data_IF_568524495982
#
_entry.id   IF_568524495982
#
_cell.length_a   1.000
_cell.length_b   1.000
_cell.length_c   1.000
_cell.angle_alpha   90.00
_cell.angle_beta   90.00
_cell.angle_gamma   90.00
#
_symmetry.space_group_name_H-M   'P 1'
#
loop_
_entity.id
_entity.type
_entity.pdbx_description
1 polymer ?
#
# COMPACT_ATOMS: atom_id res chain seq x y z
N UNK A 1 2.76 -35.01 -2.10
CA UNK A 1 1.41 -33.94 -2.78
C UNK A 1 0.85 -32.47 -1.75
N UNK A 2 2.22 -31.52 -2.74
CA UNK A 2 1.44 -30.62 -1.74
C UNK A 2 -0.03 -30.19 -2.50
N UNK A 3 -1.01 -30.14 -1.64
CA UNK A 3 -2.15 -29.94 -2.19
C UNK A 3 -1.57 -28.34 -2.76
N UNK A 4 -2.00 -27.71 -3.70
CA UNK A 4 -2.87 -26.55 -4.36
C UNK A 4 -3.51 -25.59 -3.42
N UNK A 5 -3.18 -25.36 -2.30
CA UNK A 5 -3.63 -24.65 -1.52
C UNK A 5 -4.32 -23.62 -1.65
N UNK A 6 -3.77 -22.42 -2.52
CA UNK A 6 -3.76 -21.44 -3.24
C UNK A 6 -4.28 -21.05 -4.31
N UNK A 7 -5.38 -21.49 -5.11
CA UNK A 7 -6.27 -21.64 -5.88
C UNK A 7 -7.67 -20.53 -6.24
N UNK A 8 -7.22 -19.51 -6.64
CA UNK A 8 -8.59 -18.44 -6.78
C UNK A 8 -8.78 -18.45 -8.36
N UNK A 9 -9.84 -18.54 -8.82
CA UNK A 9 -10.55 -18.29 -10.26
C UNK A 9 -10.40 -16.88 -9.84
N UNK A 10 -9.35 -16.19 -10.33
CA UNK A 10 -9.41 -14.54 -9.89
C UNK A 10 -8.12 -14.42 -10.81
N UNK A 11 -7.89 -13.34 -11.61
CA UNK A 11 -6.59 -12.89 -12.54
C UNK A 11 -6.37 -11.50 -12.08
N UNK A 12 -5.41 -10.89 -11.74
CA UNK A 12 -5.37 -9.62 -11.48
C UNK A 12 -4.89 -9.01 -12.61
N UNK A 13 -5.77 -7.78 -12.70
CA UNK A 13 -5.80 -7.22 -14.05
C UNK A 13 -4.87 -6.62 -14.68
N UNK A 14 -4.13 -7.23 -15.78
CA UNK A 14 -3.19 -6.10 -16.87
C UNK A 14 -3.98 -4.85 -17.46
N UNK A 15 -3.14 -4.26 -16.22
CA UNK A 15 -3.24 -2.61 -16.88
C UNK A 15 -1.99 -1.69 -17.08
N UNK A 16 -2.31 -0.65 -17.35
CA UNK A 16 -1.11 0.15 -18.42
C UNK A 16 -1.12 1.73 -17.17
N UNK A 17 0.52 2.12 -17.38
CA UNK A 17 0.77 3.35 -16.27
C UNK A 17 0.20 3.60 -17.06
N UNK A 18 -0.38 4.36 -17.86
CA UNK A 18 -1.57 5.43 -18.56
C UNK A 18 -2.62 5.67 -17.55
N UNK A 19 -3.42 5.08 -17.29
CA UNK A 19 -4.58 4.66 -16.44
C UNK A 19 -4.71 5.62 -15.24
N UNK A 20 -3.38 5.53 -14.63
CA UNK A 20 -2.78 5.80 -13.33
C UNK A 20 -1.89 6.96 -13.58
N UNK A 21 -1.61 8.29 -14.81
CA UNK A 21 -1.09 8.92 -14.82
C UNK A 21 -1.07 9.92 -14.61
N UNK A 22 -2.96 10.18 -14.30
CA UNK A 22 -3.54 11.49 -13.74
C UNK A 22 -2.93 11.57 -12.16
N UNK A 23 -2.35 12.56 -12.10
CA UNK A 23 -2.00 13.18 -10.01
C UNK A 23 -3.37 12.78 -9.43
N UNK A 24 -3.57 11.91 -8.52
CA UNK A 24 -4.20 11.43 -7.63
C UNK A 24 -4.67 12.81 -6.81
N UNK A 25 -3.71 13.61 -6.47
CA UNK A 25 -3.67 14.95 -5.60
C UNK A 25 -5.14 15.84 -6.13
N UNK A 26 -5.46 16.21 -7.70
CA UNK A 26 -6.22 16.46 -8.54
C UNK A 26 -8.05 16.08 -8.02
N UNK A 27 -7.99 15.13 -7.55
CA UNK A 27 -9.27 14.54 -7.42
C UNK A 27 -9.81 15.10 -6.15
N UNK A 28 -11.28 15.95 -6.10
CA UNK A 28 -11.44 16.46 -5.22
C UNK A 28 -11.68 15.71 -3.63
N UNK A 29 -12.00 16.18 -2.52
CA UNK A 29 -12.36 15.55 -1.67
C UNK A 29 -13.64 15.93 -0.88
N UNK A 30 -14.72 15.52 -0.88
CA UNK A 30 -15.87 15.79 -0.61
C UNK A 30 -16.10 15.71 1.33
N UNK A 31 -15.58 17.00 1.54
CA UNK A 31 -15.97 17.13 3.14
C UNK A 31 -16.68 17.09 3.43
N UNK A 32 -18.41 17.01 3.10
CA UNK A 32 -19.74 16.72 3.80
C UNK A 32 -19.62 15.36 3.50
N UNK A 33 -19.14 14.17 2.91
CA UNK A 33 -19.67 12.88 3.24
C UNK A 33 -19.20 12.37 4.94
N UNK A 34 -20.53 12.11 5.62
CA UNK A 34 -20.50 11.46 6.68
C UNK A 34 -19.35 10.37 6.61
N UNK A 35 -18.72 9.40 6.19
CA UNK A 35 -17.86 8.83 5.85
C UNK A 35 -16.26 9.45 6.27
N UNK A 36 -16.28 10.84 5.79
CA UNK A 36 -15.57 11.44 6.20
C UNK A 36 -14.64 11.69 7.79
N UNK A 37 -15.48 11.59 8.26
CA UNK A 37 -15.40 11.48 10.00
C UNK A 37 -15.38 10.14 10.52
N UNK A 38 -15.30 9.13 10.08
CA UNK A 38 -14.92 7.77 10.54
C UNK A 38 -13.26 8.13 11.83
N UNK A 39 -13.18 7.67 12.49
CA UNK A 39 -12.00 7.50 13.73
C UNK A 39 -11.00 6.78 12.63
N UNK A 40 -10.07 7.10 13.33
CA UNK A 40 -8.59 5.98 12.99
C UNK A 40 -9.04 5.26 14.36
N UNK A 41 -8.37 3.57 14.01
CA UNK A 41 -8.78 3.16 15.34
C UNK A 41 -7.17 2.15 15.12
N UNK A 42 -6.81 1.49 16.03
CA UNK A 42 -6.07 0.60 15.97
C UNK A 42 -6.30 -0.42 15.50
N UNK A 43 -5.40 -1.32 14.61
CA UNK A 43 -5.47 -2.32 13.84
C UNK A 43 -5.56 -3.39 14.44
N UNK A 44 -5.19 -3.06 15.58
CA UNK A 44 -4.88 -4.41 16.42
C UNK A 44 -6.47 -4.78 17.30
N UNK A 45 -7.63 -3.71 17.37
CA UNK A 45 -8.77 -3.91 17.88
C UNK A 45 -9.73 -4.97 16.67
N UNK A 46 -9.53 -5.28 15.63
CA UNK A 46 -10.20 -5.87 14.73
C UNK A 46 -9.22 -7.57 14.43
N UNK A 47 -8.16 -7.15 15.23
CA UNK A 47 -7.61 -8.79 15.10
C UNK A 47 -6.69 -8.87 13.78
N UNK A 48 -6.26 -8.27 12.99
CA UNK A 48 -5.57 -8.03 11.50
C UNK A 48 -3.85 -7.99 12.00
N UNK A 49 -3.80 -8.88 11.46
CA UNK A 49 -1.81 -9.39 11.94
C UNK A 49 -0.88 -7.83 11.12
N UNK A 50 0.20 -7.75 11.81
CA UNK A 50 0.60 -6.62 11.85
C UNK A 50 2.06 -6.69 11.97
N UNK A 51 2.94 -5.62 11.31
CA UNK A 51 4.35 -4.77 11.56
C UNK A 51 4.62 -3.65 11.28
N UNK A 52 4.87 -2.87 12.01
CA UNK A 52 5.14 -1.46 11.65
C UNK A 52 6.44 -1.41 11.08
N UNK A 53 6.44 -1.50 9.47
CA UNK A 53 7.96 -1.50 8.62
C UNK A 53 8.61 -0.78 9.30
N UNK A 54 8.28 0.34 8.92
CA UNK A 54 9.34 1.55 9.35
C UNK A 54 9.36 1.75 10.55
N UNK A 55 8.96 1.56 11.93
CA UNK A 55 9.31 1.47 13.08
C UNK A 55 10.34 0.43 13.80
N UNK A 56 10.66 -0.33 12.84
CA UNK A 56 11.63 -1.51 13.15
C UNK A 56 12.61 -0.95 13.51
N UNK A 57 13.63 -1.70 14.70
CA UNK A 57 14.65 -1.31 15.62
C UNK A 57 15.77 -2.25 14.89
N UNK A 58 15.40 -3.74 14.54
CA UNK A 58 16.37 -5.08 14.80
C UNK A 58 17.32 -4.79 13.26
N UNK A 59 16.62 -3.54 12.43
CA UNK A 59 17.63 -3.83 10.75
C UNK A 59 16.89 -4.35 10.18
N UNK A 60 15.77 -5.50 9.91
CA UNK A 60 14.90 -5.86 9.45
C UNK A 60 13.80 -5.17 8.43
N UNK A 61 14.65 -4.12 8.25
CA UNK A 61 13.77 -3.34 7.14
C UNK A 61 14.52 -2.81 6.13
N UNK A 62 15.33 -3.30 5.65
CA UNK A 62 15.59 -2.70 3.89
C UNK A 62 14.56 -1.82 3.38
N UNK A 63 15.03 -1.04 2.79
CA UNK A 63 16.40 -0.22 2.42
C UNK A 63 17.03 0.33 4.09
N UNK A 64 15.78 0.84 4.67
CA UNK A 64 16.04 1.72 5.93
C UNK A 64 17.26 1.22 7.01
N UNK A 65 17.12 -0.28 7.24
CA UNK A 65 17.77 -0.68 8.27
C UNK A 65 18.11 -0.06 9.67
N UNK A 66 16.78 0.58 9.87
CA UNK A 66 16.72 1.38 11.00
C UNK A 66 15.20 2.02 11.36
N UNK A 67 14.42 2.09 12.36
CA UNK A 67 13.57 2.92 12.69
C UNK A 67 13.60 4.74 11.80
N UNK A 68 12.22 4.56 11.20
CA UNK A 68 11.99 6.02 10.66
C UNK A 68 11.62 6.70 11.76
N UNK A 69 11.93 8.16 11.62
CA UNK A 69 11.74 9.23 12.59
C UNK A 69 10.51 9.93 12.31
N UNK A 70 9.18 9.76 13.21
CA UNK A 70 8.28 9.85 13.61
C UNK A 70 7.00 8.58 12.69
N UNK A 71 7.59 7.98 12.42
CA UNK A 71 7.05 6.25 12.67
C UNK A 71 6.63 6.01 14.07
N UNK A 72 5.58 4.92 14.16
CA UNK A 72 4.37 4.35 15.02
C UNK A 72 4.78 3.24 15.22
N UNK A 73 4.58 2.19 16.61
CA UNK A 73 4.69 0.81 16.60
C UNK A 73 3.57 0.48 15.99
N UNK A 74 2.45 0.74 16.36
CA UNK A 74 1.16 0.22 16.34
C UNK A 74 0.73 1.04 14.48
N UNK A 75 -0.42 -0.20 14.24
CA UNK A 75 -1.03 0.77 12.33
C UNK A 75 -2.44 0.84 12.65
N UNK A 76 -2.47 1.64 12.74
CA UNK A 76 -4.12 2.49 12.35
C UNK A 76 -4.49 2.73 11.48
N UNK A 77 -5.95 2.60 10.66
CA UNK A 77 -6.67 3.23 9.71
C UNK A 77 -8.23 3.43 10.32
N UNK A 78 -8.85 3.93 9.14
CA UNK A 78 -10.28 4.11 9.09
C UNK A 78 -10.99 3.36 9.50
N UNK A 79 -11.79 3.33 10.31
CA UNK A 79 -12.58 2.02 11.20
C UNK A 79 -13.06 1.29 10.21
N UNK A 80 -13.61 1.70 9.02
CA UNK A 80 -14.32 1.11 7.88
C UNK A 80 -13.22 0.00 6.85
N UNK A 81 -11.83 0.50 7.15
CA UNK A 81 -10.68 -0.06 6.18
C UNK A 81 -10.52 -1.50 7.02
N UNK A 82 -10.28 -0.69 8.40
CA UNK A 82 -9.71 -1.86 9.42
C UNK A 82 -10.93 -3.09 9.45
N UNK A 83 -11.78 -2.65 9.76
CA UNK A 83 -13.05 -3.82 9.64
C UNK A 83 -13.41 -4.34 8.21
N UNK A 84 -12.77 -4.09 6.52
CA UNK A 84 -12.88 -4.70 5.99
C UNK A 84 -11.91 -5.83 6.12
N UNK A 85 -10.56 -5.25 6.18
CA UNK A 85 -9.23 -6.27 6.27
C UNK A 85 -9.76 -7.38 7.05
N UNK A 86 -10.17 -6.87 8.59
CA UNK A 86 -10.87 -8.46 8.98
C UNK A 86 -11.77 -9.30 8.66
N UNK A 87 -12.79 -8.44 7.61
CA UNK A 87 -13.54 -9.26 6.59
C UNK A 87 -12.30 -10.35 5.05
N UNK A 88 -11.43 -9.78 4.85
CA UNK A 88 -10.89 -10.17 4.23
C UNK A 88 -9.80 -11.48 4.23
N UNK A 89 -9.64 -11.43 5.92
CA UNK A 89 -9.03 -12.29 6.62
C UNK A 89 -10.05 -13.47 6.97
N UNK A 90 -11.58 -13.61 6.77
CA UNK A 90 -12.89 -14.48 6.92
C UNK A 90 -12.60 -15.00 5.35
N UNK A 91 -12.06 -14.03 4.09
CA UNK A 91 -12.01 -14.93 3.02
C UNK A 91 -10.80 -15.45 2.95
N UNK A 92 -9.76 -15.24 3.39
CA UNK A 92 -8.78 -16.11 3.32
C UNK A 92 -8.40 -17.40 4.33
N UNK A 93 -9.43 -17.77 5.17
CA UNK A 93 -8.85 -18.72 6.01
C UNK A 93 -9.20 -19.94 5.50
N UNK A 94 -10.10 -20.29 4.27
CA UNK A 94 -9.87 -21.64 3.75
C UNK A 94 -8.58 -21.97 3.12
N UNK A 95 -7.91 -21.05 2.68
CA UNK A 95 -6.79 -21.13 2.12
C UNK A 95 -5.44 -21.40 3.06
N UNK A 96 -5.50 -20.88 4.51
CA UNK A 96 -4.86 -20.86 5.52
C UNK A 96 -3.80 -20.01 5.52
N UNK A 97 -4.35 -18.69 4.67
CA UNK A 97 -3.90 -17.58 4.68
C UNK A 97 -4.24 -16.35 5.43
N UNK A 98 -3.71 -15.05 6.06
CA UNK A 98 -3.68 -14.09 6.36
C UNK A 98 -2.87 -13.21 5.76
N UNK A 99 -3.72 -12.01 6.11
CA UNK A 99 -2.56 -10.73 5.75
C UNK A 99 -2.08 -10.21 6.91
N UNK A 100 -1.27 -9.59 6.11
CA UNK A 100 0.09 -8.92 7.37
C UNK A 100 0.65 -7.31 6.61
N UNK A 101 0.17 -6.92 7.41
CA UNK A 101 -0.38 -5.07 7.55
C UNK A 101 1.51 -4.59 7.73
N UNK A 102 1.97 -3.97 6.77
CA UNK A 102 3.17 -3.14 6.77
C UNK A 102 3.08 -1.58 7.21
N UNK A 103 2.32 -1.06 6.82
CA UNK A 103 1.77 0.18 6.91
C UNK A 103 0.49 0.55 6.62
N UNK A 104 0.24 1.71 7.67
CA UNK A 104 -1.20 2.23 7.36
C UNK A 104 -1.43 3.82 7.40
N UNK A 105 -1.98 4.54 8.48
CA UNK A 105 -1.79 5.71 8.74
C UNK A 105 -0.30 5.90 9.11
N UNK A 106 0.37 6.91 7.73
CA UNK A 106 1.00 7.82 8.17
C UNK A 106 1.08 9.17 8.36
N UNK A 107 1.83 9.32 9.28
CA UNK A 107 1.77 11.14 9.91
C UNK A 107 2.87 11.55 9.36
N UNK A 108 2.46 13.04 8.74
CA UNK A 108 2.94 13.73 8.10
C UNK A 108 4.37 14.13 8.27
N UNK A 109 5.24 13.55 9.94
CA UNK A 109 6.63 13.22 10.62
C UNK A 109 7.21 12.63 10.53
N UNK A 110 6.34 11.30 9.94
CA UNK A 110 6.66 9.69 9.63
C UNK A 110 7.25 9.77 7.73
N UNK A 111 6.11 10.37 7.13
CA UNK A 111 6.68 11.19 5.57
C UNK A 111 7.68 11.78 5.20
N UNK A 112 8.03 12.85 6.17
CA UNK A 112 9.31 13.52 6.34
C UNK A 112 10.06 12.16 6.43
N UNK A 113 10.51 11.88 7.99
CA UNK A 113 11.47 10.77 7.94
C UNK A 113 11.79 9.87 6.79
N UNK A 114 10.68 9.68 6.28
CA UNK A 114 11.09 8.85 4.89
C UNK A 114 11.57 9.77 3.97
N UNK A 115 11.79 11.10 3.51
CA UNK A 115 12.02 11.90 2.73
C UNK A 115 13.26 12.01 2.97
N UNK A 116 13.77 12.56 4.34
CA UNK A 116 15.24 12.57 4.70
C UNK A 116 15.94 11.38 4.77
N UNK A 117 15.34 10.06 4.82
CA UNK A 117 16.35 8.89 4.45
C UNK A 117 16.99 9.01 3.27
N UNK A 118 16.10 8.98 2.29
CA UNK A 118 16.11 9.06 0.95
C UNK A 118 17.28 9.87 0.32
N UNK A 119 16.84 11.57 1.01
CA UNK A 119 17.65 12.27 0.81
C UNK A 119 18.84 12.90 1.27
N UNK A 120 19.56 12.33 2.12
CA UNK A 120 20.58 12.12 2.78
C UNK A 120 21.25 10.35 2.17
N UNK A 121 20.72 9.56 1.50
CA UNK A 121 21.50 8.30 0.45
C UNK A 121 21.63 9.26 -0.65
N UNK A 122 21.05 10.52 -1.22
CA UNK A 122 21.45 10.96 -2.23
C UNK A 122 22.87 11.77 -2.07
N UNK A 123 22.53 12.74 -0.77
CA UNK A 123 23.80 13.46 -0.39
C UNK A 123 25.33 11.99 -0.58
N UNK A 124 24.92 10.95 0.19
CA UNK A 124 26.02 10.22 0.60
C UNK A 124 26.66 9.29 -1.01
N UNK A 125 25.42 9.38 -2.02
CA UNK A 125 26.12 8.67 -2.79
C UNK A 125 26.65 9.89 -4.21
N UNK A 126 26.23 11.56 -3.65
CA UNK A 126 26.07 12.16 -4.74
C UNK A 126 26.77 13.48 -4.19
N UNK A 127 28.02 13.38 -2.91
CA UNK A 127 28.29 14.30 -2.22
C UNK A 127 28.62 15.89 -2.42
N UNK A 128 28.61 16.38 -3.94
CA UNK A 128 28.93 17.47 -4.68
C UNK A 128 27.39 17.57 -5.29
N UNK A 129 26.42 17.12 -5.27
CA UNK A 129 25.56 17.31 -6.00
C UNK A 129 24.90 18.42 -5.59
N UNK A 130 23.69 18.99 -5.91
CA UNK A 130 22.99 20.18 -5.86
C UNK A 130 22.06 19.89 -5.16
N UNK A 131 20.91 20.38 -4.24
CA UNK A 131 19.97 20.26 -3.90
C UNK A 131 18.79 19.91 -4.38
N UNK A 132 18.93 20.48 -5.71
CA UNK A 132 18.06 20.05 -7.09
C UNK A 132 18.06 18.74 -7.36
N UNK A 133 19.57 18.18 -7.72
CA UNK A 133 19.79 16.44 -7.56
C UNK A 133 19.85 15.90 -6.88
N UNK A 134 19.63 15.89 -5.51
CA UNK A 134 19.51 15.07 -4.10
C UNK A 134 18.01 14.82 -4.07
N UNK A 135 17.31 16.54 -4.28
CA UNK A 135 16.11 16.26 -4.16
C UNK A 135 14.76 15.14 -5.26
N UNK A 136 15.78 15.24 -6.52
CA UNK A 136 15.15 14.27 -7.92
C UNK A 136 15.06 12.76 -7.39
N UNK A 137 16.40 12.62 -7.01
CA UNK A 137 16.94 10.81 -6.34
C UNK A 137 15.89 10.41 -5.22
N UNK A 138 15.60 11.78 -4.37
CA UNK A 138 14.47 10.94 -3.08
C UNK A 138 12.85 11.41 -4.04
N UNK A 139 12.98 12.06 -4.94
CA UNK A 139 11.09 11.77 -5.44
C UNK A 139 11.16 10.68 -6.53
N UNK A 140 12.14 10.04 -6.56
CA UNK A 140 12.22 8.73 -7.13
C UNK A 140 11.42 7.68 -6.12
N UNK A 141 11.60 7.81 -5.08
CA UNK A 141 11.25 6.68 -3.86
C UNK A 141 10.16 7.19 -2.93
N UNK A 142 9.52 8.81 -3.00
CA UNK A 142 9.23 9.10 -1.53
C UNK A 142 8.66 10.58 -2.17
N UNK A 143 7.28 10.85 -1.83
CA UNK A 143 7.23 12.29 -2.25
C UNK A 143 7.49 12.97 -0.76
N UNK A 144 7.99 14.77 -1.41
CA UNK A 144 7.87 15.69 -0.38
C UNK A 144 7.04 15.85 0.33
N UNK A 145 7.07 15.92 2.07
CA UNK A 145 6.12 16.76 2.38
C UNK A 145 6.21 18.15 3.20
N UNK A 146 6.83 18.63 2.22
CA UNK A 146 7.66 20.09 2.24
C UNK A 146 6.10 20.96 2.11
N UNK A 147 5.19 20.78 1.15
CA UNK A 147 4.22 21.28 0.87
C UNK A 147 3.02 21.22 1.26
N UNK A 148 3.21 20.21 2.60
CA UNK A 148 2.15 19.90 3.43
C UNK A 148 0.96 21.11 3.56
N UNK A 149 0.21 20.97 3.88
CA UNK A 149 -0.60 22.17 4.14
C UNK A 149 -2.42 20.98 4.35
N UNK A 150 -2.83 21.02 5.54
CA UNK A 150 -3.95 20.66 5.71
C UNK A 150 -4.97 20.84 5.75
N UNK A 151 -5.26 22.55 4.76
CA UNK A 151 -6.38 22.83 4.11
C UNK A 151 -6.50 22.56 2.90
N UNK A 152 -5.33 22.05 2.07
CA UNK A 152 -5.17 21.86 1.01
C UNK A 152 -5.04 20.07 0.57
N UNK A 153 -5.95 19.93 -0.16
CA UNK A 153 -5.74 18.22 -0.25
C UNK A 153 -5.27 18.07 -1.70
N UNK A 154 -4.44 19.32 -2.53
CA UNK A 154 -3.77 18.71 -3.32
C UNK A 154 -2.26 18.08 -2.63
N UNK A 155 -1.82 18.55 -1.44
CA UNK A 155 -0.67 18.39 -0.57
C UNK A 155 -0.85 17.10 -0.06
N UNK A 156 -1.49 16.25 0.45
CA UNK A 156 -1.72 15.45 1.14
C UNK A 156 -1.12 14.44 0.90
N UNK A 157 -0.05 13.72 1.56
CA UNK A 157 0.74 12.49 1.16
C UNK A 157 -0.65 11.13 1.00
N UNK A 158 0.03 10.28 0.55
CA UNK A 158 -1.65 8.77 0.03
C UNK A 158 -1.55 8.31 1.88
N UNK A 159 -1.17 7.99 2.35
CA UNK A 159 -1.51 7.40 3.79
C UNK A 159 -1.65 8.24 4.75
N UNK A 160 -1.71 9.75 4.70
CA UNK A 160 -1.93 10.44 5.82
C UNK A 160 -3.43 10.30 6.03
N UNK A 161 -4.64 9.94 5.09
CA UNK A 161 -5.99 9.78 5.79
C UNK A 161 -6.27 8.56 6.14
N UNK A 162 -5.03 7.57 6.55
CA UNK A 162 -5.79 6.37 6.95
C UNK A 162 -6.41 5.43 6.51
N UNK A 163 -6.82 5.71 5.14
CA UNK A 163 -7.46 4.81 4.30
C UNK A 163 -6.76 4.08 2.71
N UNK A 164 -5.40 4.23 2.70
CA UNK A 164 -4.71 3.75 2.03
C UNK A 164 -3.80 2.68 3.48
N UNK A 165 -3.57 1.39 3.18
CA UNK A 165 -2.95 0.55 3.89
C UNK A 165 -1.85 -0.27 2.65
N UNK A 166 -0.36 -1.05 3.18
CA UNK A 166 -0.04 -1.42 2.60
C UNK A 166 0.55 -2.92 3.25
N UNK A 167 0.29 -3.92 2.49
CA UNK A 167 0.29 -5.02 3.32
C UNK A 167 0.75 -6.36 2.14
N UNK A 168 0.88 -7.87 2.82
CA UNK A 168 1.45 -8.51 2.12
C UNK A 168 0.56 -9.94 2.40
N UNK A 169 0.57 -11.29 2.16
CA UNK A 169 0.06 -12.31 3.23
C UNK A 169 1.07 -12.96 3.68
N UNK A 170 0.65 -13.87 5.00
CA UNK A 170 0.94 -14.99 5.20
C UNK A 170 0.40 -16.02 6.02
N UNK A 171 1.22 -17.37 6.03
CA UNK A 171 0.54 -18.54 6.02
C UNK A 171 0.06 -18.19 7.85
N UNK A 172 -0.70 -18.69 8.12
CA UNK A 172 -1.82 -18.59 9.06
C UNK A 172 -1.40 -19.44 10.31
N UNK A 173 -0.94 -20.47 10.16
CA UNK A 173 -0.57 -21.83 10.70
C UNK A 173 1.51 -21.65 10.94
N UNK A 174 1.86 -21.42 10.01
CA UNK A 174 3.28 -20.95 10.13
C UNK A 174 3.76 -19.41 10.70
N UNK A 175 3.06 -18.72 10.38
CA UNK A 175 2.89 -17.24 10.33
C UNK A 175 4.26 -16.92 9.65
N UNK A 176 4.92 -17.16 8.35
CA UNK A 176 5.79 -17.27 7.59
C UNK A 176 5.11 -16.30 6.71
N UNK A 177 5.94 -15.13 6.16
CA UNK A 177 5.28 -14.48 5.27
C UNK A 177 4.99 -15.14 3.62
N UNK A 178 4.02 -15.54 2.42
CA UNK A 178 3.85 -15.89 1.20
C UNK A 178 4.74 -14.99 0.51
N UNK A 179 5.60 -16.17 -0.39
CA UNK A 179 6.17 -15.63 -1.44
C UNK A 179 5.66 -14.93 -2.29
N UNK A 180 5.38 -13.29 -2.30
CA UNK A 180 4.68 -12.70 -3.53
C UNK A 180 5.78 -11.99 -4.36
N UNK A 181 7.48 -13.08 -4.52
CA UNK A 181 8.25 -12.59 -4.94
C UNK A 181 9.17 -11.24 -5.28
N UNK A 182 8.79 -10.24 -4.78
CA UNK A 182 9.48 -9.26 -4.36
C UNK A 182 9.14 -8.52 -2.97
N UNK A 183 10.06 -8.34 -2.16
CA UNK A 183 9.73 -7.60 -1.02
C UNK A 183 9.64 -6.32 -0.79
N UNK A 184 8.63 -6.08 0.32
CA UNK A 184 8.02 -4.57 0.79
C UNK A 184 9.22 -3.78 0.56
N UNK A 185 9.43 -2.56 -0.03
CA UNK A 185 10.42 -1.29 -0.42
C UNK A 185 11.49 -1.82 -1.07
N UNK A 186 11.57 -3.37 -1.55
CA UNK A 186 12.74 -3.64 -3.03
C UNK A 186 12.32 -2.67 -4.02
N UNK A 187 13.73 -2.21 -4.82
CA UNK A 187 13.91 -1.76 -5.57
C UNK A 187 13.92 -2.56 -6.68
N UNK A 188 12.66 -3.63 -7.18
CA UNK A 188 12.56 -4.46 -7.95
C UNK A 188 11.22 -4.16 -8.81
N UNK A 189 11.52 -4.70 -10.53
CA UNK A 189 10.28 -4.62 -11.37
C UNK A 189 9.38 -5.75 -11.10
N UNK A 190 9.64 -6.89 -10.22
CA UNK A 190 8.67 -7.70 -9.75
C UNK A 190 7.29 -6.86 -8.78
N UNK A 191 7.89 -5.42 -8.26
CA UNK A 191 6.88 -5.24 -7.58
C UNK A 191 5.28 -4.76 -8.01
N UNK A 192 5.44 -4.59 -9.84
CA UNK A 192 4.59 -4.09 -10.38
C UNK A 192 3.25 -5.15 -9.98
N UNK A 193 2.08 -4.63 -9.64
CA UNK A 193 0.67 -5.41 -9.12
C UNK A 193 0.21 -6.52 -9.93
N UNK A 194 0.57 -6.38 -11.60
CA UNK A 194 0.44 -7.15 -12.60
C UNK A 194 1.34 -7.99 -13.06
N UNK A 195 2.64 -7.72 -12.63
CA UNK A 195 4.04 -7.82 -13.03
C UNK A 195 3.81 -9.83 -13.38
N UNK A 196 3.50 -10.85 -12.38
CA UNK A 196 3.06 -12.50 -12.75
C UNK A 196 2.35 -12.26 -13.72
N UNK A 197 1.04 -11.73 -13.93
CA UNK A 197 0.67 -12.17 -14.77
C UNK A 197 0.84 -11.88 -16.74
N UNK A 198 1.57 -10.85 -16.42
CA UNK A 198 2.39 -10.27 -18.08
C UNK A 198 3.47 -11.73 -18.05
N UNK A 199 4.04 -11.77 -17.24
CA UNK A 199 4.91 -13.39 -17.28
C UNK A 199 4.59 -14.36 -17.77
N UNK A 200 3.05 -14.55 -17.36
CA UNK A 200 2.49 -15.84 -17.75
C UNK A 200 1.95 -15.73 -18.95
N UNK A 201 1.29 -14.51 -19.23
CA UNK A 201 0.94 -13.95 -20.75
C UNK A 201 2.07 -14.45 -22.12
N UNK A 202 3.68 -13.53 -21.23
CA UNK A 202 4.43 -14.14 -22.34
C UNK A 202 5.12 -15.75 -22.43
N UNK A 203 4.42 -16.54 -21.31
CA UNK A 203 4.96 -17.65 -21.56
C UNK A 203 6.30 -17.88 -20.88
N UNK A 204 6.76 -16.58 -19.86
CA UNK A 204 8.14 -17.11 -18.95
C UNK A 204 7.63 -18.11 -17.70
N UNK A 205 6.33 -17.97 -17.10
CA UNK A 205 5.85 -18.91 -16.00
C UNK A 205 4.82 -20.09 -16.11
N UNK A 206 4.59 -20.97 -15.53
CA UNK A 206 3.46 -21.54 -15.68
C UNK A 206 2.36 -20.84 -14.54
N UNK A 207 0.68 -21.53 -14.96
CA UNK A 207 -0.26 -20.80 -13.89
C UNK A 207 -0.04 -21.67 -12.87
N UNK A 208 1.00 -22.47 -12.65
CA UNK A 208 0.83 -22.91 -11.29
C UNK A 208 1.94 -22.32 -10.47
N UNK A 209 2.96 -21.26 -11.01
CA UNK A 209 3.57 -20.55 -10.12
C UNK A 209 2.98 -19.53 -8.85
N UNK A 210 3.81 -20.18 -7.87
CA UNK A 210 3.60 -19.67 -6.26
C UNK A 210 3.26 -17.71 -6.35
N UNK A 211 4.43 -17.41 -6.81
CA UNK A 211 3.62 -15.66 -6.57
C UNK A 211 2.86 -15.15 -7.26
N UNK A 212 2.84 -16.22 -8.53
CA UNK A 212 1.57 -15.39 -9.57
C UNK A 212 0.21 -15.71 -8.48
N UNK A 213 0.36 -17.36 -7.95
CA UNK A 213 -1.11 -17.63 -7.36
C UNK A 213 -1.40 -16.45 -6.00
N UNK A 214 -0.34 -16.84 -5.32
CA UNK A 214 -0.58 -15.81 -3.74
C UNK A 214 -0.89 -14.48 -4.62
N UNK A 215 -0.72 -13.68 -5.20
CA UNK A 215 -1.02 -12.08 -5.78
C UNK A 215 -2.56 -12.36 -6.29
N UNK A 216 -3.03 -13.27 -6.99
CA UNK A 216 -4.24 -13.77 -7.09
C UNK A 216 -4.69 -13.51 -6.25
N UNK A 217 -4.10 -14.73 -5.20
CA UNK A 217 -4.99 -14.79 -4.12
C UNK A 217 -5.49 -13.43 -2.89
N UNK A 218 -4.33 -12.38 -3.04
CA UNK A 218 -4.37 -11.17 -2.13
C UNK A 218 -5.36 -9.97 -3.30
N UNK A 219 -5.22 -10.18 -4.26
CA UNK A 219 -6.18 -8.61 -4.99
C UNK A 219 -7.16 -9.29 -5.11
N UNK A 220 -7.61 -10.93 -5.12
CA UNK A 220 -8.62 -10.95 -5.15
C UNK A 220 -9.42 -10.79 -3.67
N UNK A 221 -9.10 -11.29 -2.72
CA UNK A 221 -9.97 -11.20 -1.02
C UNK A 221 -9.90 -9.44 -0.76
N UNK A 222 -8.90 -8.41 -1.40
CA UNK A 222 -9.21 -7.49 -1.17
C UNK A 222 -10.06 -7.11 -1.98
N UNK A 223 -10.68 -7.22 -3.29
CA UNK A 223 -11.25 -6.46 -4.35
C UNK A 223 -12.62 -7.26 -4.10
N UNK A 224 -13.00 -7.94 -3.05
CA UNK A 224 -14.46 -8.82 -2.93
C UNK A 224 -14.65 -7.66 -1.44
N UNK A 225 -13.88 -7.08 -0.78
CA UNK A 225 -14.33 -6.15 0.54
C UNK A 225 -13.94 -4.89 -0.40
N UNK A 226 -14.02 -4.24 -1.61
CA UNK A 226 -13.55 -3.66 -2.41
C UNK A 226 -12.62 -2.57 -2.15
N UNK A 227 -11.45 -3.28 -1.99
CA UNK A 227 -10.49 -1.94 -1.59
C UNK A 227 -9.28 -2.80 -3.32
N UNK A 228 -8.67 -1.58 -3.65
CA UNK A 228 -8.42 -1.13 -4.78
C UNK A 228 -7.21 -1.05 -4.57
N UNK A 229 -6.25 -1.97 -5.87
CA UNK A 229 -5.11 -1.65 -6.27
C UNK A 229 -4.79 -1.25 -7.66
N UNK A 230 -3.58 -0.09 -7.96
CA UNK A 230 -3.36 0.06 -8.71
C UNK A 230 -2.54 -0.82 -9.32
N UNK A 231 -3.51 -1.90 -10.53
CA UNK A 231 -2.21 -3.09 -10.72
C UNK A 231 -0.91 -2.47 -11.64
N UNK A 232 -0.63 -1.57 -12.08
CA UNK A 232 0.86 -0.86 -12.90
C UNK A 232 1.66 -0.04 -12.46
N UNK A 233 1.10 -0.45 -10.81
CA UNK A 233 2.46 0.46 -9.79
C UNK A 233 2.80 -0.47 -8.91
N UNK A 234 2.38 -0.93 -7.45
CA UNK A 234 3.18 -2.26 -6.54
C UNK A 234 1.98 -3.03 -5.94
N UNK A 235 2.14 -4.36 -5.89
CA UNK A 235 0.92 -5.00 -5.38
C UNK A 235 0.74 -4.76 -3.77
N UNK A 236 1.28 -4.12 -2.86
CA UNK A 236 1.13 -4.25 -1.96
C UNK A 236 0.34 -3.12 -1.44
N UNK A 237 0.20 -2.12 -1.89
CA UNK A 237 -0.80 -0.84 -1.63
C UNK A 237 -2.16 -1.18 -2.33
N UNK A 238 -3.32 -0.38 -1.05
CA UNK A 238 -4.14 -0.86 -1.27
C UNK A 238 -4.75 0.51 -0.53
N UNK A 239 -6.14 0.75 -1.86
CA UNK A 239 -6.54 2.09 -0.84
C UNK A 239 -8.21 1.37 -0.84
N UNK A 240 -8.86 2.44 0.09
CA UNK A 240 -10.41 2.31 -0.08
C UNK A 240 -10.98 3.90 -0.02
N UNK A 241 -11.62 4.96 -0.84
CA UNK A 241 -12.40 6.20 -0.22
C UNK A 241 -11.27 7.25 -0.16
N UNK A 242 -10.19 7.11 -0.32
CA UNK A 242 -8.98 8.11 -0.44
C UNK A 242 -9.30 8.45 -2.44
N UNK A 243 -8.23 9.23 -2.78
CA UNK A 243 -7.93 10.19 -4.18
C UNK A 243 -7.63 9.07 -4.61
N UNK A 244 -6.29 8.02 -4.10
CA UNK A 244 -5.98 7.21 -5.20
C UNK A 244 -7.03 5.86 -5.10
N UNK A 245 -7.68 5.64 -4.24
CA UNK A 245 -8.75 4.46 -4.53
C UNK A 245 -10.38 5.32 -5.72
N UNK A 246 -10.21 6.43 -5.90
CA UNK A 246 -10.85 6.88 -6.53
C UNK A 246 -10.40 7.08 -8.21
N UNK A 247 -9.53 7.65 -7.97
CA UNK A 247 -8.75 7.56 -9.35
C UNK A 247 -8.19 5.67 -9.80
N UNK A 248 -8.05 5.11 -9.04
CA UNK A 248 -7.93 3.42 -9.30
C UNK A 248 -9.30 2.62 -10.25
N UNK A 249 -10.49 3.58 -9.16
CA UNK A 249 -11.68 2.70 -9.75
C UNK A 249 -12.21 3.15 -11.17
N UNK A 250 -11.92 4.46 -11.23
CA UNK A 250 -11.80 4.70 -13.12
C UNK A 250 -11.71 3.78 -14.03
N UNK A 251 -10.84 2.73 -13.48
CA UNK A 251 -10.16 1.49 -14.16
C UNK A 251 -10.81 0.34 -14.04
N UNK A 252 -11.33 0.05 -13.13
CA UNK A 252 -12.24 -0.88 -12.17
C UNK A 252 -13.61 -0.89 -12.15
N UNK A 253 -14.04 0.01 -11.74
CA UNK A 253 -15.80 0.29 -11.44
C UNK A 253 -16.83 0.41 -12.67
N UNK A 254 -17.49 0.63 -13.09
CA UNK A 254 -18.69 0.80 -13.63
C UNK A 254 -18.82 2.17 -13.52
N UNK A 255 -18.91 2.67 -12.35
CA UNK A 255 -19.73 3.75 -11.45
C UNK A 255 -18.62 4.41 -10.48
N UNK A 256 -17.28 4.84 -10.81
CA UNK A 256 -16.23 5.50 -9.66
C UNK A 256 -16.90 6.85 -9.11
N UNK A 257 -16.73 6.82 -7.79
CA UNK A 257 -17.02 8.33 -7.26
C UNK A 257 -15.92 9.03 -7.70
N UNK A 258 -17.16 10.46 -7.74
CA UNK A 258 -16.33 11.58 -8.59
C UNK A 258 -15.62 12.36 -7.80
N UNK A 259 -15.22 11.83 -6.40
CA UNK A 259 -14.45 12.83 -5.10
C UNK A 259 -14.14 11.45 -4.23
N UNK A 260 -12.84 11.81 -3.46
CA UNK A 260 -12.92 11.38 -1.93
C UNK A 260 -13.71 11.52 -1.25
N UNK A 261 -13.82 10.31 0.00
CA UNK A 261 -14.65 10.73 1.05
C UNK A 261 -13.74 11.02 2.35
N UNK A 262 -12.60 10.57 2.29
CA UNK A 262 -11.26 10.14 3.19
C UNK A 262 -10.44 11.30 2.98
N UNK A 263 -10.30 12.71 3.06
CA UNK A 263 -9.37 13.48 4.10
C UNK A 263 -8.38 13.18 4.66
N UNK A 264 -7.12 13.98 5.01
CA UNK A 264 -6.17 14.48 5.97
C UNK A 264 -6.80 14.06 7.44
N UNK A 265 -6.29 13.10 8.38
CA UNK A 265 -6.58 13.00 9.30
C UNK A 265 -5.25 12.96 10.03
N UNK A 266 -5.70 14.11 11.13
CA UNK A 266 -4.11 14.16 12.16
C UNK A 266 -4.63 12.63 13.39
N UNK A 267 -3.50 12.02 13.43
CA UNK A 267 -3.93 10.96 14.45
C UNK A 267 -3.99 11.72 15.51
N UNK A 268 -4.84 11.10 16.82
CA UNK A 268 -5.46 11.70 17.85
C UNK A 268 -3.91 11.15 18.80
N UNK A 269 -3.48 12.12 19.89
CA UNK A 269 -2.06 11.06 20.58
C UNK A 269 -2.99 10.31 21.72
#
# INVERSE_FOLDING_TARGET
>A
MTRSRMRVDHQVPITSPQMFSSPYSEIPVDKNDPRGREPLIPLESVGVAFESYYAKTDGKNPPFGRSIEGSRQDVWLRKSVAEKLARVNELLRPFEAELFVLDGHRSVACQQGLWNFFYRKAKQLNPTGSEQEHGAYARQFIVDPVAFDEADSRTWPAHTNGAAVDLTLRDSVTKELLEMGALFEEDVEANVGDYFERQLAAGHIDENDVRLQNRRLLNWAMTQEGLLNETAKVFWHYDWGNQIYARASRAFLQDPPQAAWYGYIEPSR
#
